data_IF_660088869889
#
_entry.id   IF_660088869889
#
_cell.length_a   1.000
_cell.length_b   1.000
_cell.length_c   1.000
_cell.angle_alpha   90.00
_cell.angle_beta   90.00
_cell.angle_gamma   90.00
#
_symmetry.space_group_name_H-M   'P 1'
#
loop_
_entity.id
_entity.type
_entity.pdbx_description
1 polymer ?
#
# COMPACT_ATOMS: atom_id res chain seq x y z
N UNK A 1 1.27 2.12 -23.35
CA UNK A 1 1.99 1.91 -22.52
C UNK A 1 1.14 1.45 -20.83
N UNK A 2 0.85 0.50 -20.60
CA UNK A 2 0.10 0.13 -19.85
C UNK A 2 0.09 -0.08 -18.70
N UNK A 3 -0.66 0.66 -17.65
CA UNK A 3 -0.42 0.96 -15.72
C UNK A 3 0.27 0.29 -15.17
N UNK A 4 1.00 -0.48 -14.92
CA UNK A 4 1.57 -2.10 -14.07
C UNK A 4 0.41 -2.11 -12.69
N UNK A 5 0.33 -0.98 -12.50
CA UNK A 5 -1.39 -1.03 -11.21
C UNK A 5 -2.21 -1.25 -11.83
N UNK A 6 -2.57 -1.69 -13.20
CA UNK A 6 -3.76 -2.97 -13.87
C UNK A 6 -3.30 -3.85 -14.14
N UNK A 7 -2.48 -4.17 -14.51
CA UNK A 7 -1.53 -5.75 -14.73
C UNK A 7 -1.98 -6.50 -13.23
N UNK A 8 -0.80 -5.83 -12.13
CA UNK A 8 -0.96 -6.12 -11.03
C UNK A 8 -2.75 -6.39 -10.07
N UNK A 9 -3.30 -5.52 -10.43
CA UNK A 9 -5.05 -5.83 -10.08
C UNK A 9 -5.62 -7.04 -10.82
N UNK A 10 -5.27 -6.66 -12.11
CA UNK A 10 -5.65 -7.70 -12.97
C UNK A 10 -5.79 -9.55 -12.20
N UNK A 11 -4.17 -9.24 -11.72
CA UNK A 11 -3.44 -10.53 -11.40
C UNK A 11 -3.95 -10.49 -10.01
N UNK A 12 -4.28 -9.62 -8.99
CA UNK A 12 -4.59 -9.72 -7.70
C UNK A 12 -6.25 -10.20 -7.92
N UNK A 13 -7.19 -9.60 -8.74
CA UNK A 13 -8.40 -9.85 -8.77
C UNK A 13 -8.46 -11.54 -9.36
N UNK A 14 -7.58 -11.92 -10.19
CA UNK A 14 -7.70 -13.65 -11.14
C UNK A 14 -7.26 -14.33 -9.36
N UNK A 15 -6.55 -13.95 -8.42
CA UNK A 15 -5.83 -14.68 -7.77
C UNK A 15 -6.75 -14.64 -6.57
N UNK A 16 -7.98 -13.79 -6.10
CA UNK A 16 -8.75 -13.35 -4.67
C UNK A 16 -10.38 -14.80 -5.70
N UNK A 17 -10.61 -14.69 -7.18
CA UNK A 17 -11.33 -15.65 -7.39
C UNK A 17 -10.86 -16.63 -7.25
N UNK A 18 -9.57 -17.20 -7.60
CA UNK A 18 -9.36 -18.55 -7.25
C UNK A 18 -8.84 -18.87 -5.95
N UNK A 19 -8.62 -18.00 -5.31
CA UNK A 19 -8.81 -18.30 -3.92
C UNK A 19 -9.85 -18.80 -3.22
N UNK A 20 -10.98 -17.67 -3.65
CA UNK A 20 -12.29 -18.07 -3.15
C UNK A 20 -13.13 -19.45 -3.40
N UNK A 21 -12.61 -20.27 -4.65
CA UNK A 21 -12.54 -21.21 -5.14
C UNK A 21 -11.69 -22.22 -4.77
N UNK A 22 -10.08 -22.42 -4.37
CA UNK A 22 -9.53 -23.49 -3.79
C UNK A 22 -9.24 -23.56 -2.27
N UNK A 23 -10.12 -23.69 -1.81
CA UNK A 23 -9.92 -24.11 -0.15
C UNK A 23 -9.17 -25.63 0.32
N UNK A 24 -8.20 -25.90 -0.59
CA UNK A 24 -7.34 -27.24 -0.61
C UNK A 24 -6.72 -27.08 -1.18
N UNK A 25 -5.07 -27.53 -0.51
CA UNK A 25 -3.87 -28.28 -0.75
C UNK A 25 -2.53 -27.39 -0.84
N UNK A 26 -1.78 -27.97 0.29
CA UNK A 26 -0.33 -28.44 0.51
C UNK A 26 0.62 -27.34 0.74
N UNK A 27 1.00 -27.79 1.86
CA UNK A 27 2.77 -26.52 1.72
C UNK A 27 3.90 -27.11 1.00
N UNK A 28 4.95 -25.71 0.27
CA UNK A 28 6.01 -25.57 0.57
C UNK A 28 6.22 -24.43 -0.80
N UNK A 29 7.46 -23.64 0.26
CA UNK A 29 8.18 -22.61 -0.18
C UNK A 29 7.41 -20.96 -0.84
N UNK A 30 7.14 -20.84 0.53
CA UNK A 30 6.12 -19.06 0.86
C UNK A 30 7.07 -18.01 0.77
N UNK A 31 7.89 -18.34 1.12
CA UNK A 31 9.42 -17.44 2.15
C UNK A 31 9.63 -15.88 0.43
N UNK A 32 10.24 -17.11 -0.46
CA UNK A 32 10.80 -16.06 -2.07
C UNK A 32 9.88 -15.81 -2.71
N UNK A 33 8.27 -15.96 -2.49
CA UNK A 33 7.23 -15.06 -3.57
C UNK A 33 6.53 -14.07 -2.66
N UNK A 34 6.31 -13.60 -1.17
CA UNK A 34 6.37 -12.79 -0.68
C UNK A 34 7.16 -11.16 -0.77
N UNK A 35 8.59 -11.85 -0.56
CA UNK A 35 9.72 -11.09 -0.98
C UNK A 35 9.29 -10.16 -1.97
N UNK A 36 9.22 -10.83 -3.27
CA UNK A 36 8.76 -10.06 -4.65
C UNK A 36 7.47 -9.24 -4.70
N UNK A 37 6.40 -9.40 -4.01
CA UNK A 37 4.93 -8.91 -3.96
C UNK A 37 5.44 -7.57 -3.26
N UNK A 38 5.57 -7.67 -1.93
CA UNK A 38 6.69 -6.38 -1.09
C UNK A 38 7.17 -5.45 -2.16
N UNK A 39 8.76 -6.13 -2.39
CA UNK A 39 9.58 -5.24 -3.41
C UNK A 39 8.83 -4.83 -4.47
N UNK A 40 8.07 -5.62 -5.09
CA UNK A 40 7.60 -5.11 -6.37
C UNK A 40 6.19 -3.79 -5.86
N UNK A 41 5.64 -3.83 -5.01
CA UNK A 41 4.48 -2.71 -4.16
C UNK A 41 5.24 -1.43 -3.66
N UNK A 42 6.55 -1.73 -3.63
CA UNK A 42 7.72 -0.60 -3.12
C UNK A 42 8.08 -0.06 -4.07
N UNK A 43 8.81 -0.58 -4.76
CA UNK A 43 9.32 -0.09 -6.64
C UNK A 43 8.40 0.25 -7.76
N UNK A 44 6.97 -0.42 -7.53
CA UNK A 44 6.37 -0.09 -8.77
C UNK A 44 5.34 1.08 -8.75
N UNK A 45 5.66 1.84 -7.73
CA UNK A 45 4.81 3.12 -7.33
C UNK A 45 5.80 4.41 -7.94
N UNK A 46 7.25 3.67 -8.63
CA UNK A 46 8.09 5.10 -9.56
C UNK A 46 8.32 4.08 -10.54
N UNK A 47 8.76 2.54 -11.00
CA UNK A 47 8.99 2.52 -12.69
C UNK A 47 8.69 1.24 -13.07
N UNK A 48 8.65 0.52 -13.99
CA UNK A 48 8.42 -0.78 -14.29
C UNK A 48 9.12 -2.08 -14.29
N UNK A 49 8.34 -3.19 -13.68
CA UNK A 49 8.61 -4.53 -13.60
C UNK A 49 8.53 -5.36 -15.14
N UNK A 50 9.86 -5.98 -15.49
CA UNK A 50 9.38 -6.79 -16.61
C UNK A 50 8.88 -8.09 -16.30
N UNK A 51 8.25 -8.62 -17.62
CA UNK A 51 7.52 -9.25 -17.83
C UNK A 51 8.14 -10.72 -17.24
N UNK A 52 8.21 -11.05 -15.91
CA UNK A 52 8.72 -12.21 -15.00
C UNK A 52 7.63 -12.74 -14.35
N UNK A 53 6.27 -12.45 -14.56
CA UNK A 53 5.02 -13.16 -13.36
C UNK A 53 4.84 -14.22 -14.66
N UNK A 54 5.87 -15.61 -14.03
CA UNK A 54 5.18 -16.73 -14.36
C UNK A 54 3.64 -16.90 -14.24
N UNK A 55 2.79 -17.50 -15.33
CA UNK A 55 1.78 -18.47 -14.81
C UNK A 55 1.68 -19.17 -13.51
N UNK A 56 2.79 -19.66 -13.46
CA UNK A 56 2.77 -21.04 -12.98
C UNK A 56 2.87 -21.13 -11.17
N UNK A 57 3.39 -20.09 -10.95
CA UNK A 57 3.88 -19.91 -9.45
C UNK A 57 2.05 -19.60 -8.83
N UNK A 58 1.52 -20.51 -8.68
CA UNK A 58 0.12 -20.12 -7.57
C UNK A 58 0.75 -21.39 -6.04
N UNK A 59 1.20 -20.63 -5.33
CA UNK A 59 1.26 -21.47 -4.07
C UNK A 59 0.33 -20.64 -2.82
N UNK A 60 -0.18 -21.76 -1.98
CA UNK A 60 -0.92 -21.11 -0.71
C UNK A 60 -0.01 -20.08 -0.14
N UNK A 61 -0.49 -18.91 -0.51
CA UNK A 61 -0.65 -17.84 0.48
C UNK A 61 -1.56 -17.48 1.79
N UNK A 62 -1.02 -17.87 2.78
CA UNK A 62 -1.77 -17.75 3.90
C UNK A 62 -2.62 -16.46 4.26
N UNK A 63 -4.29 -16.78 4.47
CA UNK A 63 -5.03 -15.41 4.32
C UNK A 63 -4.45 -14.25 5.29
N UNK A 64 -4.22 -14.67 6.27
CA UNK A 64 -3.55 -13.31 6.98
C UNK A 64 -2.34 -12.46 5.85
N UNK A 65 -1.32 -13.35 5.38
CA UNK A 65 -0.14 -12.81 4.22
C UNK A 65 -0.94 -11.87 3.77
N UNK A 66 -2.06 -12.35 2.94
CA UNK A 66 -2.55 -12.29 2.08
C UNK A 66 -3.11 -10.85 1.68
N UNK A 67 -4.05 -10.47 3.14
CA UNK A 67 -4.65 -9.07 3.75
C UNK A 67 -3.25 -8.48 3.71
N UNK A 68 -2.69 -8.65 4.87
CA UNK A 68 -1.62 -7.65 5.03
C UNK A 68 -0.60 -7.02 3.19
N UNK A 69 -0.37 -8.20 2.32
CA UNK A 69 -0.27 -7.18 1.45
C UNK A 69 -1.15 -6.27 0.71
N UNK A 70 -2.64 -6.85 0.86
CA UNK A 70 -3.69 -6.32 0.23
C UNK A 70 -3.73 -4.46 0.81
N UNK A 71 -3.54 -4.98 2.49
CA UNK A 71 -3.21 -3.42 3.05
C UNK A 71 -2.05 -2.57 2.81
N UNK A 72 -1.04 -3.41 2.64
CA UNK A 72 0.02 -2.18 1.82
C UNK A 72 -0.22 -2.13 0.56
N UNK A 73 -0.46 -2.44 -0.39
CA UNK A 73 -0.86 -2.56 -1.97
C UNK A 73 -2.21 -1.05 -1.79
N UNK A 74 -3.33 -1.20 -0.75
CA UNK A 74 -3.56 -0.24 -0.59
C UNK A 74 -3.25 1.51 -0.15
N UNK A 75 -2.78 1.08 1.04
CA UNK A 75 -1.53 2.15 1.27
C UNK A 75 -0.80 3.03 0.24
N UNK A 76 -0.08 2.25 -0.66
CA UNK A 76 0.47 2.69 -1.52
C UNK A 76 -0.30 3.24 -2.87
N UNK A 77 -1.19 3.22 -3.32
CA UNK A 77 -2.01 3.07 -4.39
C UNK A 77 -2.55 4.60 -3.77
N UNK A 78 -3.25 5.17 -2.56
CA UNK A 78 -3.23 6.27 -2.17
C UNK A 78 -2.24 7.25 -2.26
N UNK A 79 -0.97 6.63 -1.84
CA UNK A 79 0.21 7.30 -1.84
C UNK A 79 0.39 7.98 -3.31
N UNK A 80 0.07 7.28 -4.05
CA UNK A 80 1.08 7.68 -5.49
C UNK A 80 -0.47 8.69 -5.95
N UNK A 81 -1.82 8.73 -5.39
CA UNK A 81 -2.54 9.57 -5.77
C UNK A 81 -2.31 10.90 -4.97
N UNK A 82 -1.85 10.47 -3.58
CA UNK A 82 -1.72 12.14 -3.51
C UNK A 82 -0.69 12.28 -4.00
N UNK A 83 1.07 11.92 -3.81
CA UNK A 83 1.58 12.01 -4.67
C UNK A 83 1.87 12.78 -6.27
N UNK A 84 0.41 12.18 -6.68
CA UNK A 84 0.61 13.14 -8.30
C UNK A 84 -0.53 14.35 -7.82
N UNK A 85 -1.11 14.45 -7.14
CA UNK A 85 -1.44 15.45 -6.99
C UNK A 85 -0.66 16.35 -6.48
N UNK A 86 0.41 16.61 -5.52
CA UNK A 86 1.01 17.12 -5.00
C UNK A 86 2.44 17.67 -5.58
N UNK A 87 2.77 16.59 -6.29
CA UNK A 87 3.61 17.17 -7.16
C UNK A 87 3.55 17.76 -8.78
N UNK A 88 2.18 17.28 -9.30
CA UNK A 88 1.75 18.13 -10.12
C UNK A 88 1.10 19.65 -9.99
N UNK A 89 1.25 20.26 -8.66
CA UNK A 89 0.58 21.59 -8.12
C UNK A 89 -1.16 21.48 -8.38
N UNK A 90 -1.74 19.76 -8.52
CA UNK A 90 -2.91 20.58 -9.44
C UNK A 90 -4.23 21.49 -8.66
N UNK A 91 -3.98 22.50 -9.09
CA UNK A 91 -5.37 23.58 -8.41
C UNK A 91 -6.30 22.88 -8.25
N UNK A 92 -6.78 22.08 -9.66
CA UNK A 92 -8.06 21.58 -9.27
C UNK A 92 -8.42 20.11 -8.46
N UNK A 93 -7.32 19.43 -8.43
CA UNK A 93 -7.51 18.34 -7.77
C UNK A 93 -7.08 18.65 -6.20
N UNK A 94 -6.57 19.58 -5.56
CA UNK A 94 -6.23 19.99 -3.94
C UNK A 94 -7.26 19.74 -2.72
N UNK A 95 -8.44 20.18 -3.06
CA UNK A 95 -9.48 19.45 -2.95
C UNK A 95 -9.77 17.89 -2.30
N UNK A 96 -9.21 17.28 -3.03
CA UNK A 96 -9.39 15.43 -2.70
C UNK A 96 -8.04 15.35 -1.66
N UNK A 97 -7.07 16.30 -1.40
CA UNK A 97 -6.17 15.96 -1.30
C UNK A 97 -6.41 15.07 0.84
N UNK A 98 -7.84 16.04 1.08
CA UNK A 98 -7.97 16.29 2.65
C UNK A 98 -8.68 14.10 2.17
N UNK A 99 -9.26 14.26 1.49
CA UNK A 99 -10.24 12.74 1.65
C UNK A 99 -9.47 11.68 0.86
N UNK A 100 -8.85 11.74 0.55
CA UNK A 100 -7.47 11.08 0.20
C UNK A 100 -6.79 10.83 1.54
N UNK A 101 -6.03 11.54 2.08
CA UNK A 101 -4.83 11.97 3.24
C UNK A 101 -5.73 10.95 4.40
N UNK A 102 -7.08 11.31 4.68
CA UNK A 102 -8.18 10.67 5.69
C UNK A 102 -8.21 9.16 5.46
N UNK A 103 -8.24 8.93 4.07
CA UNK A 103 -8.53 7.34 3.83
C UNK A 103 -7.37 6.83 4.48
N UNK A 104 -6.11 7.46 3.72
CA UNK A 104 -5.19 7.14 4.31
C UNK A 104 -4.99 6.56 5.53
N UNK A 105 -4.86 7.28 6.53
CA UNK A 105 -4.91 7.40 7.36
C UNK A 105 -5.60 6.40 8.29
N UNK A 106 -7.04 6.26 8.40
CA UNK A 106 -7.68 5.08 8.46
C UNK A 106 -7.17 3.61 8.35
N UNK A 107 -6.86 3.43 6.97
CA UNK A 107 -5.83 2.02 6.66
C UNK A 107 -4.30 2.43 7.22
N UNK A 108 -4.06 3.27 7.25
CA UNK A 108 -2.69 2.92 8.07
C UNK A 108 -2.46 3.03 9.40
N UNK A 109 -3.18 3.28 10.38
CA UNK A 109 -4.07 3.15 11.74
C UNK A 109 -4.35 1.47 11.87
N UNK A 110 -4.78 1.03 11.07
CA UNK A 110 -5.29 -0.54 10.34
C UNK A 110 -3.62 -1.28 10.50
N UNK A 111 -3.33 -1.03 9.72
CA UNK A 111 -2.16 -1.62 9.10
C UNK A 111 -1.13 -1.54 10.51
N UNK A 112 -0.76 -0.38 11.28
CA UNK A 112 0.33 -0.58 12.18
C UNK A 112 -0.03 -0.96 13.13
N UNK A 113 -1.55 -1.66 13.42
CA UNK A 113 -1.73 -2.59 14.91
C UNK A 113 -1.60 -3.81 14.29
N UNK A 114 -1.21 -4.38 13.24
CA UNK A 114 -0.93 -5.53 12.50
C UNK A 114 0.74 -6.04 13.38
N UNK A 115 1.71 -4.65 13.35
CA UNK A 115 2.66 -4.76 13.38
C UNK A 115 3.05 -4.08 15.27
N UNK A 116 1.81 -4.15 15.91
CA UNK A 116 2.08 -4.31 17.70
C UNK A 116 2.97 -5.40 18.38
N UNK A 117 3.45 -5.35 19.16
CA UNK A 117 4.48 -6.24 19.91
C UNK A 117 3.56 -7.52 20.22
N UNK A 118 2.44 -7.20 20.89
CA UNK A 118 1.38 -8.25 21.30
C UNK A 118 1.04 -9.23 19.97
N UNK A 119 1.03 -8.76 19.02
CA UNK A 119 0.41 -9.54 17.87
C UNK A 119 1.05 -10.67 18.07
N UNK A 120 1.43 -11.68 18.00
CA UNK A 120 2.05 -13.20 17.67
C UNK A 120 1.78 -14.06 16.85
N UNK A 121 1.70 -13.01 15.30
CA UNK A 121 1.44 -13.52 13.86
C UNK A 121 3.30 -13.05 13.69
N UNK A 122 3.72 -13.66 12.72
CA UNK A 122 5.11 -13.85 12.31
C UNK A 122 4.56 -12.29 11.07
N UNK A 123 4.47 -11.53 11.56
CA UNK A 123 4.17 -9.98 10.49
C UNK A 123 5.45 -9.25 9.99
N UNK A 124 6.51 -9.63 10.82
CA UNK A 124 7.54 -9.27 10.39
C UNK A 124 8.27 -8.53 9.49
N UNK A 125 7.69 -8.85 8.45
CA UNK A 125 8.18 -8.67 6.83
C UNK A 125 7.11 -7.32 6.28
N UNK A 126 6.02 -7.76 6.61
CA UNK A 126 4.93 -6.61 6.13
C UNK A 126 5.29 -4.97 7.27
N UNK A 127 5.62 -5.70 8.57
CA UNK A 127 6.29 -4.18 9.28
C UNK A 127 7.29 -4.01 9.23
N UNK A 128 7.97 -4.62 8.30
CA UNK A 128 9.57 -4.04 7.69
C UNK A 128 9.15 -3.05 6.49
N UNK A 129 8.24 -3.70 5.95
CA UNK A 129 7.83 -3.15 4.49
C UNK A 129 6.69 -1.68 4.52
N UNK A 130 5.95 -1.37 6.32
CA UNK A 130 5.37 -0.69 6.21
C UNK A 130 6.18 0.80 6.90
N UNK A 131 7.41 0.26 7.22
CA UNK A 131 8.03 1.37 7.89
C UNK A 131 8.49 2.59 6.29
N UNK A 132 9.10 2.05 4.92
CA UNK A 132 9.36 2.69 4.40
C UNK A 132 8.14 3.26 3.44
N UNK A 133 7.02 2.63 3.75
CA UNK A 133 6.02 3.52 3.24
C UNK A 133 5.77 4.60 4.09
N UNK A 134 5.24 4.71 5.62
CA UNK A 134 5.35 5.91 6.42
C UNK A 134 6.82 6.88 6.17
N UNK A 135 8.17 6.05 5.92
CA UNK A 135 9.33 7.48 5.29
C UNK A 135 8.72 8.06 4.00
N UNK A 136 8.10 7.53 3.16
CA UNK A 136 7.80 7.86 1.91
C UNK A 136 6.75 8.74 2.01
N UNK A 137 5.67 8.49 2.99
CA UNK A 137 4.48 9.23 3.12
C UNK A 137 4.73 10.97 3.93
N UNK A 138 5.63 10.15 4.76
CA UNK A 138 6.34 11.71 5.68
C UNK A 138 7.18 12.61 4.78
N UNK A 139 7.94 12.28 3.86
CA UNK A 139 8.40 12.88 2.73
C UNK A 139 7.22 14.51 1.74
N UNK A 140 5.93 13.71 1.63
CA UNK A 140 4.87 14.57 1.23
C UNK A 140 4.72 15.43 2.18
N UNK A 141 5.05 15.81 3.43
CA UNK A 141 4.79 16.94 4.48
C UNK A 141 5.28 18.22 3.88
N UNK A 142 6.72 17.87 3.81
CA UNK A 142 7.89 18.89 3.00
C UNK A 142 7.21 19.58 1.79
N UNK A 143 6.93 18.39 0.91
CA UNK A 143 6.35 19.59 -0.48
C UNK A 143 4.84 19.59 -0.21
N UNK A 144 4.26 19.58 0.77
CA UNK A 144 2.66 20.27 0.40
C UNK A 144 2.89 21.54 1.32
N UNK A 145 4.28 21.62 2.14
CA UNK A 145 4.55 23.03 2.87
C UNK A 145 4.99 23.93 1.57
N UNK A 146 5.79 23.42 0.84
CA UNK A 146 6.53 24.11 -0.45
C UNK A 146 5.18 24.24 -1.70
N UNK A 147 3.97 23.84 -1.32
CA UNK A 147 3.18 24.28 -2.70
C UNK A 147 1.92 25.47 -1.81
N UNK A 148 1.98 25.61 -1.34
CA UNK A 148 1.20 26.74 -0.10
C UNK A 148 0.20 26.36 0.84
N UNK A 149 -0.53 27.15 1.12
CA UNK A 149 -1.13 26.90 2.59
C UNK A 149 -2.20 25.82 2.40
N UNK A 150 -2.87 26.39 1.22
CA UNK A 150 -4.27 25.60 0.84
C UNK A 150 -3.91 23.93 0.70
N UNK A 151 -2.57 23.92 0.12
CA UNK A 151 -2.09 22.56 0.31
C UNK A 151 -1.96 21.41 1.39
N UNK A 152 -1.07 22.59 2.15
CA UNK A 152 -0.89 22.21 3.81
C UNK A 152 -2.33 21.69 4.53
N UNK A 153 -3.39 22.43 4.43
CA UNK A 153 -4.67 22.86 4.93
C UNK A 153 -5.29 21.87 4.62
N UNK A 154 -5.01 20.86 3.32
CA UNK A 154 -5.97 19.61 2.63
C UNK A 154 -5.14 18.92 3.11
N UNK A 155 -3.58 19.17 3.69
CA UNK A 155 -3.79 17.73 3.55
C UNK A 155 -3.16 16.40 5.06
N UNK A 156 -3.95 15.59 5.32
CA UNK A 156 -3.57 14.96 6.67
C UNK A 156 -2.19 14.10 6.90
N UNK A 157 -1.36 14.42 8.10
CA UNK A 157 -0.29 13.71 8.36
C UNK A 157 -0.41 12.54 9.22
N UNK A 158 0.42 11.25 8.96
CA UNK A 158 0.52 10.12 9.55
C UNK A 158 0.00 10.38 11.14
N UNK A 159 1.03 11.89 11.75
CA UNK A 159 1.03 11.80 13.27
C UNK A 159 -0.60 11.91 13.72
N UNK A 160 -1.24 12.66 12.59
CA UNK A 160 -2.26 13.49 13.37
C UNK A 160 -3.85 12.28 12.82
N UNK A 161 -3.44 11.04 12.18
CA UNK A 161 -3.84 9.90 12.49
C UNK A 161 -4.12 9.68 13.99
N UNK A 162 -5.37 9.17 14.42
CA UNK A 162 -5.97 8.82 15.88
C UNK A 162 -6.36 10.13 16.41
N UNK A 163 -5.40 11.11 16.49
CA UNK A 163 -6.39 12.44 16.61
C UNK A 163 -7.75 12.97 16.18
N UNK A 164 -8.87 11.88 16.77
CA UNK A 164 -9.91 12.25 17.14
C UNK A 164 -10.58 12.93 17.81
N UNK A 165 -10.01 14.40 17.86
CA UNK A 165 -11.06 15.41 18.67
C UNK A 165 -12.28 15.22 18.67
N UNK A 166 -12.68 14.11 19.45
CA UNK A 166 -14.42 13.78 19.81
C UNK A 166 -14.55 14.62 20.84
#
# INVERSE_FOLDING_TARGET
MKNICEQFLKLYMSLTNIINNKKKVLKHNINVCVDYFYNAIESQCESTIDNHLLPDLIYNIEEDLLNNIDKLYNLYAKYTKLNTIINSRSETNKHQLLSLSTKCCTDYIEASYICNPGNNKNNNKFCEKLTPFKSKYEELYDQVGTNGFEFSANFKKLTECGDTNI
#
